data_IF_795697762604
#
_entry.id   IF_795697762604
#
_cell.length_a   1.000
_cell.length_b   1.000
_cell.length_c   1.000
_cell.angle_alpha   90.00
_cell.angle_beta   90.00
_cell.angle_gamma   90.00
#
_symmetry.space_group_name_H-M   'P 1'
#
loop_
_entity.id
_entity.type
_entity.pdbx_description
1 polymer ?
#
# COMPACT_ATOMS: atom_id res chain seq x y z
N UNK A 1 37.59 4.84 -63.81
CA UNK A 1 37.54 5.31 -62.17
C UNK A 1 36.43 4.64 -61.38
N UNK A 2 37.19 3.22 -60.40
CA UNK A 2 37.22 2.91 -59.70
C UNK A 2 35.69 3.58 -58.41
N UNK A 3 34.94 2.55 -58.37
CA UNK A 3 33.63 3.15 -56.79
C UNK A 3 32.49 2.24 -56.73
N UNK A 4 31.93 1.89 -58.21
CA UNK A 4 30.70 1.35 -58.68
C UNK A 4 29.99 -0.19 -58.17
N UNK A 5 30.96 -1.11 -58.08
CA UNK A 5 30.75 -1.80 -58.00
C UNK A 5 31.61 -2.82 -56.91
N UNK A 6 31.88 -2.08 -55.48
CA UNK A 6 32.18 -2.75 -54.31
C UNK A 6 30.59 -2.37 -53.18
N UNK A 7 30.42 -1.45 -53.85
CA UNK A 7 29.01 -0.93 -53.16
C UNK A 7 27.45 -1.86 -53.04
N UNK A 8 27.69 -2.45 -54.23
CA UNK A 8 26.16 -3.41 -54.29
C UNK A 8 26.61 -4.70 -53.83
N UNK A 9 27.55 -5.21 -53.08
CA UNK A 9 28.04 -6.23 -52.44
C UNK A 9 28.21 -6.08 -51.30
N UNK A 10 28.30 -4.90 -50.63
CA UNK A 10 28.12 -4.39 -48.73
C UNK A 10 26.51 -4.63 -48.68
N UNK A 11 25.47 -4.46 -49.39
CA UNK A 11 24.00 -4.58 -49.46
C UNK A 11 23.36 -5.81 -49.16
N UNK A 12 24.03 -7.17 -49.69
CA UNK A 12 23.38 -8.46 -49.09
C UNK A 12 24.06 -9.19 -48.24
N UNK A 13 24.52 -8.87 -47.62
CA UNK A 13 25.34 -9.02 -46.03
C UNK A 13 24.70 -9.01 -44.83
N UNK A 14 23.60 -7.68 -45.20
CA UNK A 14 23.24 -7.31 -43.78
C UNK A 14 21.65 -7.73 -43.68
N UNK A 15 21.00 -8.53 -44.70
CA UNK A 15 19.62 -9.12 -44.38
C UNK A 15 20.22 -10.42 -43.50
N UNK A 16 20.80 -11.05 -43.29
CA UNK A 16 20.74 -12.50 -42.93
C UNK A 16 21.32 -12.65 -41.17
N UNK A 17 20.94 -11.89 -40.85
CA UNK A 17 21.01 -11.77 -39.26
C UNK A 17 20.03 -11.45 -38.27
N UNK A 18 18.25 -12.03 -38.93
CA UNK A 18 17.14 -11.71 -38.01
C UNK A 18 16.83 -13.64 -37.80
N UNK A 19 16.79 -13.81 -37.04
CA UNK A 19 16.08 -15.36 -36.60
C UNK A 19 16.75 -16.37 -35.59
N UNK A 20 17.48 -15.86 -34.38
CA UNK A 20 18.45 -17.02 -33.76
C UNK A 20 18.21 -16.59 -31.82
N UNK A 21 17.19 -15.67 -31.60
CA UNK A 21 16.55 -16.39 -30.02
C UNK A 21 15.31 -16.51 -30.16
N UNK A 22 15.02 -17.68 -30.94
CA UNK A 22 13.80 -18.90 -30.52
C UNK A 22 13.95 -19.98 -29.36
N UNK A 23 13.01 -18.93 -28.62
CA UNK A 23 13.03 -19.73 -26.91
C UNK A 23 12.52 -21.27 -27.61
N UNK A 24 13.62 -22.35 -27.04
CA UNK A 24 13.45 -23.22 -27.20
C UNK A 24 14.05 -24.66 -25.98
N UNK A 25 14.90 -24.01 -24.91
CA UNK A 25 15.51 -24.78 -23.62
C UNK A 25 14.79 -24.41 -22.43
N UNK A 26 13.66 -25.18 -22.10
CA UNK A 26 13.16 -25.77 -21.24
C UNK A 26 11.90 -26.57 -20.81
N UNK A 27 12.25 -27.68 -22.12
CA UNK A 27 11.45 -28.91 -22.17
C UNK A 27 12.24 -29.73 -20.70
N UNK A 28 12.08 -29.01 -19.44
CA UNK A 28 12.29 -30.13 -18.40
C UNK A 28 11.61 -31.85 -18.56
N UNK A 29 12.28 -32.67 -18.08
CA UNK A 29 11.14 -34.32 -18.17
C UNK A 29 10.32 -33.92 -17.04
N UNK A 30 8.88 -34.77 -17.87
CA UNK A 30 8.10 -34.76 -17.23
C UNK A 30 8.04 -35.84 -15.98
N UNK A 31 7.85 -34.49 -14.67
CA UNK A 31 8.20 -35.26 -13.37
C UNK A 31 6.77 -36.05 -13.41
N UNK A 32 6.92 -37.12 -12.70
CA UNK A 32 6.06 -37.95 -12.42
C UNK A 32 4.90 -37.26 -11.64
N UNK A 33 3.85 -37.81 -11.29
CA UNK A 33 2.88 -37.17 -10.45
C UNK A 33 3.45 -37.75 -8.84
N UNK A 34 4.18 -36.76 -8.11
CA UNK A 34 4.26 -37.67 -6.47
C UNK A 34 2.95 -37.78 -6.19
N UNK A 35 2.62 -38.74 -5.05
CA UNK A 35 1.75 -39.38 -4.77
C UNK A 35 1.46 -37.94 -3.85
N UNK A 36 0.29 -37.52 -3.50
CA UNK A 36 -0.20 -36.32 -2.60
C UNK A 36 -0.07 -36.89 -1.41
N UNK A 37 0.85 -36.27 -0.76
CA UNK A 37 1.21 -36.19 0.61
C UNK A 37 0.20 -35.54 1.30
N UNK A 38 -0.39 -36.43 1.96
CA UNK A 38 -1.42 -36.34 3.60
C UNK A 38 -1.70 -34.95 3.18
N UNK A 39 -2.90 -34.45 3.20
CA UNK A 39 -4.02 -33.69 3.89
C UNK A 39 -3.52 -34.28 5.40
N UNK A 40 -2.69 -33.41 5.93
CA UNK A 40 -2.60 -33.20 7.46
C UNK A 40 -3.73 -32.36 8.11
N UNK A 41 -4.53 -32.49 9.04
CA UNK A 41 -5.79 -31.82 9.20
C UNK A 41 -5.20 -30.75 10.33
N UNK A 42 -5.84 -29.52 9.73
CA UNK A 42 -6.41 -28.54 10.93
C UNK A 42 -5.07 -28.21 12.34
N UNK A 43 -4.83 -27.88 12.29
CA UNK A 43 -3.93 -26.83 13.53
C UNK A 43 -5.13 -26.06 14.35
N UNK A 44 -5.50 -26.42 15.35
CA UNK A 44 -6.65 -25.68 16.05
C UNK A 44 -6.00 -23.65 15.95
N UNK A 45 -6.25 -23.19 15.64
CA UNK A 45 -6.47 -21.90 15.95
C UNK A 45 -6.65 -21.68 18.34
N UNK A 46 -5.21 -21.29 18.64
CA UNK A 46 -4.72 -20.89 19.71
C UNK A 46 -5.76 -19.45 20.26
N UNK A 47 -6.80 -19.89 21.08
CA UNK A 47 -6.90 -18.30 20.87
C UNK A 47 -6.15 -17.25 21.85
N UNK A 48 -6.27 -16.29 21.06
CA UNK A 48 -5.05 -14.85 21.84
C UNK A 48 -5.86 -13.98 23.20
N UNK A 49 -5.17 -14.27 24.08
CA UNK A 49 -6.15 -14.35 25.47
C UNK A 49 -7.03 -12.69 25.43
N UNK A 50 -7.94 -12.92 26.24
CA UNK A 50 -8.73 -11.56 26.23
C UNK A 50 -7.58 -10.53 27.13
N UNK A 51 -7.36 -9.01 26.37
CA UNK A 51 -7.06 -8.10 27.11
C UNK A 51 -8.23 -7.50 28.16
N UNK A 52 -8.19 -7.71 28.96
CA UNK A 52 -8.80 -6.88 30.05
C UNK A 52 -8.27 -5.91 30.38
N UNK A 53 -9.01 -4.71 29.77
CA UNK A 53 -8.82 -3.21 30.09
C UNK A 53 -9.95 -3.09 30.92
N UNK A 54 -9.52 -3.33 32.77
CA UNK A 54 -10.13 -3.25 34.05
C UNK A 54 -9.68 -1.41 33.88
N UNK A 55 -11.20 -0.74 34.00
CA UNK A 55 -10.69 0.73 34.19
C UNK A 55 -10.23 0.98 35.68
N UNK A 56 -9.63 1.52 36.03
CA UNK A 56 -8.83 2.08 37.19
C UNK A 56 -9.97 2.78 38.00
N UNK A 57 -9.87 2.21 39.29
CA UNK A 57 -11.05 3.36 39.91
C UNK A 57 -10.93 4.53 40.16
N UNK A 58 -12.00 5.29 39.70
CA UNK A 58 -11.87 6.52 40.59
C UNK A 58 -11.54 7.09 42.20
N UNK A 59 -10.52 8.69 42.43
CA UNK A 59 -10.01 8.54 43.26
C UNK A 59 -11.07 9.16 44.57
N UNK A 60 -10.89 7.98 45.52
CA UNK A 60 -11.56 8.95 46.69
C UNK A 60 -10.87 10.37 47.11
N UNK A 61 -12.71 11.19 47.05
CA UNK A 61 -12.26 12.23 47.63
C UNK A 61 -13.48 13.50 47.29
N UNK A 62 -14.18 13.35 46.37
CA UNK A 62 -15.23 14.43 46.23
C UNK A 62 -16.65 14.49 48.15
N UNK A 63 -15.54 14.18 48.74
CA UNK A 63 -16.69 14.40 50.01
C UNK A 63 -17.67 15.96 49.80
N UNK A 64 -19.00 15.34 49.88
CA UNK A 64 -20.08 16.47 50.85
C UNK A 64 -20.47 18.07 50.90
N UNK A 65 -21.19 17.99 50.19
CA UNK A 65 -21.90 19.37 50.48
C UNK A 65 -22.32 19.88 51.33
N UNK A 66 -22.31 21.04 51.36
CA UNK A 66 -23.47 21.45 52.55
C UNK A 66 -24.67 22.50 52.36
N UNK A 67 -25.73 22.54 52.32
CA UNK A 67 -26.53 23.63 52.87
C UNK A 67 -27.47 24.20 51.94
N UNK A 68 -28.95 23.72 51.46
CA UNK A 68 -29.64 23.95 51.60
C UNK A 68 -31.21 23.74 51.43
N UNK A 69 -32.40 24.24 51.75
CA UNK A 69 -33.60 23.80 51.78
C UNK A 69 -34.64 22.80 51.51
N UNK A 70 -35.12 22.17 51.96
CA UNK A 70 -35.94 21.10 51.16
C UNK A 70 -37.22 21.63 50.54
N UNK A 71 -37.39 21.52 48.92
CA UNK A 71 -38.93 21.78 48.49
C UNK A 71 -39.91 20.43 48.81
N UNK A 72 -41.07 20.65 48.63
CA UNK A 72 -41.85 20.16 49.10
C UNK A 72 -42.01 18.62 48.17
N UNK A 73 -42.42 17.41 48.69
CA UNK A 73 -42.95 16.35 48.28
C UNK A 73 -44.37 16.27 47.23
N UNK A 74 -43.59 16.54 45.82
CA UNK A 74 -44.73 16.02 44.93
C UNK A 74 -44.57 14.63 44.55
N UNK A 75 -45.73 14.12 44.91
CA UNK A 75 -45.87 13.08 44.16
C UNK A 75 -45.55 12.04 43.24
N UNK A 76 -44.81 10.82 42.91
CA UNK A 76 -44.39 9.91 42.09
C UNK A 76 -45.20 9.87 40.52
N UNK A 77 -44.80 10.49 39.59
CA UNK A 77 -44.98 10.37 38.16
C UNK A 77 -44.46 9.23 37.61
N UNK A 78 -44.86 8.23 36.80
CA UNK A 78 -43.66 7.44 36.23
C UNK A 78 -42.99 7.82 35.00
N UNK A 79 -41.86 8.27 35.61
CA UNK A 79 -40.84 8.16 34.16
C UNK A 79 -41.04 7.41 32.73
N UNK A 80 -41.12 8.33 31.70
CA UNK A 80 -40.61 7.33 30.71
C UNK A 80 -39.34 7.00 30.24
N UNK A 81 -39.09 5.52 30.49
CA UNK A 81 -37.57 4.90 30.13
C UNK A 81 -36.59 6.02 29.24
N UNK A 82 -36.53 6.97 29.73
CA UNK A 82 -35.32 7.32 27.87
C UNK A 82 -33.96 6.16 27.76
N UNK A 83 -34.47 5.48 26.60
CA UNK A 83 -33.44 4.47 26.45
C UNK A 83 -32.28 4.76 26.26
N UNK A 84 -30.92 4.72 26.52
CA UNK A 84 -29.70 5.22 26.53
C UNK A 84 -29.29 5.70 24.76
N UNK A 85 -29.03 6.65 24.31
CA UNK A 85 -28.32 6.73 23.06
C UNK A 85 -27.94 5.85 22.73
N UNK A 86 -28.12 5.25 21.52
CA UNK A 86 -26.65 3.94 20.99
C UNK A 86 -25.33 4.09 20.74
N UNK A 87 -24.53 3.79 21.26
CA UNK A 87 -22.87 3.89 21.24
C UNK A 87 -22.60 4.43 20.06
N UNK A 88 -21.71 5.53 19.58
CA UNK A 88 -21.47 5.92 18.47
C UNK A 88 -20.51 4.92 17.89
N UNK A 89 -21.06 4.69 16.91
CA UNK A 89 -20.12 3.48 15.60
C UNK A 89 -18.79 3.84 15.47
N UNK A 90 -18.04 2.99 15.97
CA UNK A 90 -16.81 3.08 15.33
C UNK A 90 -15.69 3.52 14.24
N UNK A 91 -15.13 4.53 14.51
CA UNK A 91 -15.04 5.00 12.89
C UNK A 91 -13.96 3.99 12.19
N UNK A 92 -14.26 4.36 10.83
CA UNK A 92 -14.02 3.24 9.55
C UNK A 92 -12.20 2.81 10.02
N UNK A 93 -12.28 1.80 10.03
CA UNK A 93 -11.17 1.43 10.20
C UNK A 93 -9.84 1.68 8.79
N UNK A 94 -9.76 2.60 8.74
CA UNK A 94 -8.62 3.17 7.63
C UNK A 94 -7.36 2.29 7.87
N UNK A 95 -7.02 0.88 6.50
CA UNK A 95 -5.78 0.54 7.38
C UNK A 95 -4.56 1.79 6.81
N UNK A 96 -4.02 2.05 8.14
CA UNK A 96 -3.12 2.83 8.33
C UNK A 96 -1.70 2.26 8.38
N UNK A 97 -0.51 2.38 7.53
CA UNK A 97 0.40 1.38 7.52
C UNK A 97 0.86 1.14 6.30
N UNK A 98 2.33 0.89 6.34
CA UNK A 98 3.17 0.46 5.90
C UNK A 98 2.56 -0.95 4.85
N UNK A 99 2.07 -1.53 5.17
CA UNK A 99 1.68 -2.60 5.00
C UNK A 99 0.19 -2.39 3.96
N UNK A 100 -0.26 -1.41 4.15
CA UNK A 100 -1.58 -1.20 3.14
C UNK A 100 -1.01 -0.60 2.14
N UNK A 101 -0.50 0.39 2.12
CA UNK A 101 0.63 0.41 0.48
C UNK A 101 0.92 -0.33 -0.47
N UNK A 102 1.65 -1.36 0.06
CA UNK A 102 2.05 -2.46 -0.66
C UNK A 102 1.29 -2.69 -1.33
N UNK A 103 1.26 -2.88 -2.77
CA UNK A 103 0.51 -3.60 -3.83
C UNK A 103 0.79 -3.09 -5.34
N UNK A 104 0.09 -3.45 -5.93
CA UNK A 104 -0.01 -2.51 -7.39
C UNK A 104 -1.16 -1.58 -7.33
N UNK A 105 -0.64 -0.49 -7.65
CA UNK A 105 -1.31 0.89 -8.27
C UNK A 105 -1.29 1.57 -9.32
N UNK A 106 -2.02 2.02 -10.19
CA UNK A 106 -2.36 2.80 -11.03
C UNK A 106 -2.47 4.64 -11.07
N UNK A 107 -1.01 5.01 -11.08
CA UNK A 107 -0.59 6.14 -11.04
C UNK A 107 -1.01 7.11 -12.08
N UNK A 108 -1.57 8.33 -11.58
CA UNK A 108 -2.41 9.36 -12.39
C UNK A 108 -1.35 10.90 -12.35
N UNK A 109 -0.86 10.79 -13.04
CA UNK A 109 -0.47 12.73 -13.50
C UNK A 109 -0.49 13.16 -14.36
N UNK A 110 0.04 14.61 -14.66
CA UNK A 110 0.11 15.35 -15.77
C UNK A 110 0.11 14.85 -17.06
N UNK A 111 1.25 13.66 -17.22
CA UNK A 111 1.39 12.82 -18.41
C UNK A 111 1.10 12.22 -18.49
N UNK A 112 0.06 11.15 -17.75
CA UNK A 112 -1.05 10.26 -18.00
C UNK A 112 -1.43 9.28 -16.75
N UNK A 113 -1.45 8.08 -17.41
CA UNK A 113 -1.88 7.02 -16.32
C UNK A 113 -0.17 6.23 -16.55
N UNK A 114 0.23 5.60 -15.23
CA UNK A 114 1.20 4.15 -15.19
C UNK A 114 1.18 3.18 -14.10
N UNK A 115 1.50 2.32 -14.11
CA UNK A 115 1.71 1.20 -13.15
C UNK A 115 2.75 1.06 -12.09
N UNK A 116 2.52 1.44 -11.02
CA UNK A 116 3.25 1.22 -9.89
C UNK A 116 3.19 0.31 -9.00
N UNK A 117 4.23 -0.93 -8.43
CA UNK A 117 4.18 -1.86 -7.64
C UNK A 117 5.06 -1.38 -6.57
N UNK A 118 4.67 -1.60 -5.37
CA UNK A 118 5.31 -1.04 -4.27
C UNK A 118 5.26 -2.60 -3.23
N UNK A 119 6.18 -2.83 -3.02
CA UNK A 119 6.71 -4.11 -2.39
C UNK A 119 7.15 -3.86 -1.29
N UNK A 120 7.11 -4.56 -0.36
CA UNK A 120 7.92 -4.95 1.33
C UNK A 120 9.03 -5.28 1.48
N UNK A 121 9.93 -5.73 -0.31
CA UNK A 121 10.97 -6.75 -0.09
C UNK A 121 11.94 -5.60 -0.22
N UNK A 122 13.34 -5.54 0.83
CA UNK A 122 14.25 -4.99 1.01
C UNK A 122 14.82 -4.79 0.16
N UNK A 123 15.74 -3.62 0.17
CA UNK A 123 16.65 -3.36 -0.63
C UNK A 123 17.45 -1.42 -0.47
N UNK A 124 18.98 -2.08 -0.28
CA UNK A 124 19.48 -1.53 0.29
C UNK A 124 19.19 -1.10 1.71
N UNK A 125 18.48 -0.13 1.83
CA UNK A 125 18.00 0.45 3.06
C UNK A 125 16.39 0.72 2.90
N UNK A 126 15.74 0.80 1.75
CA UNK A 126 14.49 1.02 1.41
C UNK A 126 13.68 0.02 0.96
N UNK A 127 12.57 0.14 0.52
CA UNK A 127 11.25 -0.83 0.58
C UNK A 127 11.61 -1.12 -1.49
N UNK A 128 11.41 -2.27 -1.80
CA UNK A 128 11.06 -1.90 -3.96
C UNK A 128 10.42 -1.49 -3.76
N UNK A 129 10.40 -0.63 -5.23
CA UNK A 129 9.24 -0.11 -5.76
C UNK A 129 9.54 0.09 -7.33
N UNK A 130 8.53 -0.67 -8.35
CA UNK A 130 8.91 -0.77 -9.76
C UNK A 130 7.72 0.16 -10.61
N UNK A 131 8.23 0.96 -11.21
CA UNK A 131 7.37 1.70 -12.22
C UNK A 131 6.87 1.03 -13.89
N UNK A 132 6.03 0.94 -14.29
CA UNK A 132 6.22 0.21 -15.90
C UNK A 132 5.03 1.35 -16.58
N UNK A 133 5.60 1.93 -18.18
CA UNK A 133 4.55 2.91 -18.86
C UNK A 133 4.61 4.34 -18.10
N UNK A 134 5.42 4.68 -17.41
CA UNK A 134 5.22 6.01 -16.84
C UNK A 134 5.94 7.15 -18.30
N UNK A 135 4.82 8.16 -17.93
CA UNK A 135 5.17 9.17 -19.18
C UNK A 135 5.82 10.45 -19.07
N UNK A 136 5.90 10.46 -17.62
CA UNK A 136 6.29 11.42 -16.51
C UNK A 136 7.93 10.48 -16.03
N UNK A 137 9.43 11.15 -16.35
CA UNK A 137 10.77 10.57 -16.30
C UNK A 137 10.87 10.46 -15.31
N UNK A 138 10.56 11.11 -14.01
CA UNK A 138 11.12 11.19 -12.38
C UNK A 138 10.18 9.77 -11.97
N UNK A 139 9.24 9.57 -12.33
CA UNK A 139 8.28 8.53 -11.75
C UNK A 139 8.60 6.94 -12.49
N UNK A 140 8.82 7.31 -13.82
CA UNK A 140 10.25 6.16 -14.92
C UNK A 140 11.30 5.31 -14.29
N UNK A 141 11.81 6.60 -12.91
CA UNK A 141 13.10 6.30 -12.57
C UNK A 141 13.02 5.89 -11.34
N UNK A 142 11.87 5.74 -10.87
CA UNK A 142 11.53 5.52 -9.38
C UNK A 142 11.80 4.23 -9.41
N UNK A 143 12.76 3.46 -8.20
CA UNK A 143 13.39 1.74 -7.74
C UNK A 143 13.05 1.76 -6.32
N UNK A 144 12.72 3.06 -5.70
CA UNK A 144 12.49 2.47 -3.91
C UNK A 144 11.39 3.64 -3.71
N UNK A 145 11.00 2.53 -2.23
CA UNK A 145 9.84 3.85 -1.42
C UNK A 145 10.25 3.28 -0.03
N UNK A 146 9.79 4.34 0.86
CA UNK A 146 9.36 4.18 2.07
C UNK A 146 8.13 4.44 2.57
N UNK A 147 8.08 4.65 3.95
CA UNK A 147 6.54 5.18 5.20
C UNK A 147 7.24 5.57 5.93
N UNK A 148 6.86 6.88 6.14
CA UNK A 148 7.04 7.37 7.09
C UNK A 148 6.01 8.08 7.83
N UNK A 149 5.96 8.76 8.93
CA UNK A 149 4.67 9.51 9.65
C UNK A 149 3.50 9.69 8.66
N UNK A 150 3.23 8.51 8.10
CA UNK A 150 1.60 8.40 7.17
C UNK A 150 2.14 8.52 5.89
N UNK A 151 3.19 8.84 5.54
CA UNK A 151 3.00 9.24 4.06
C UNK A 151 4.38 8.51 3.49
N UNK A 152 4.19 8.34 1.90
CA UNK A 152 4.89 7.11 1.43
C UNK A 152 5.84 8.21 0.12
N UNK A 153 7.17 7.62 0.41
CA UNK A 153 7.94 8.26 -0.39
C UNK A 153 8.80 7.55 -1.25
N UNK A 154 8.47 7.88 -2.48
CA UNK A 154 9.39 7.46 -3.53
C UNK A 154 10.72 8.04 -3.84
N UNK A 155 11.26 7.06 -4.41
CA UNK A 155 12.81 7.72 -4.37
C UNK A 155 13.81 6.52 -5.32
N UNK A 156 14.52 7.98 -6.21
CA UNK A 156 14.89 7.73 -7.49
C UNK A 156 16.59 6.64 -7.09
N UNK A 157 17.09 5.80 -8.02
CA UNK A 157 18.63 5.75 -7.95
C UNK A 157 19.55 6.73 -7.90
N UNK A 158 20.08 6.59 -6.31
CA UNK A 158 20.74 7.54 -5.89
C UNK A 158 20.29 8.50 -4.80
N UNK A 159 18.61 7.80 -4.00
CA UNK A 159 18.58 8.41 -2.64
C UNK A 159 17.46 9.28 -3.27
N UNK A 160 16.97 10.38 -4.32
CA UNK A 160 16.50 11.31 -4.55
C UNK A 160 14.87 11.04 -4.48
N UNK A 161 14.37 12.30 -3.70
CA UNK A 161 12.89 11.68 -3.40
C UNK A 161 12.42 11.92 -5.01
N UNK A 162 11.40 11.13 -5.43
CA UNK A 162 10.89 11.47 -6.96
C UNK A 162 9.56 11.69 -6.22
N UNK A 163 8.60 11.91 -5.10
CA UNK A 163 7.23 12.03 -4.98
C UNK A 163 7.01 11.69 -3.86
N UNK A 164 6.03 12.42 -3.45
CA UNK A 164 5.65 12.29 -1.78
C UNK A 164 3.98 12.01 -2.34
N UNK A 165 3.53 11.30 -1.42
CA UNK A 165 2.14 10.75 -1.26
C UNK A 165 2.04 10.14 0.22
N UNK A 166 0.45 10.66 0.53
CA UNK A 166 -0.29 10.33 1.41
C UNK A 166 -1.37 9.76 1.56
N UNK A 167 -1.80 8.65 2.57
CA UNK A 167 -2.97 7.67 2.35
C UNK A 167 -4.12 8.31 2.31
N UNK A 168 -4.65 7.77 1.75
CA UNK A 168 -6.21 8.81 1.62
C UNK A 168 -7.47 7.60 1.52
N UNK A 169 -8.07 7.33 2.60
CA UNK A 169 -8.86 6.22 2.55
C UNK A 169 -8.89 5.12 0.95
N UNK A 170 -7.75 4.34 1.21
CA UNK A 170 -7.60 4.06 0.16
C UNK A 170 -7.31 4.14 -1.15
N UNK A 171 -6.55 5.27 -1.36
CA UNK A 171 -6.29 5.85 -2.94
C UNK A 171 -4.56 6.72 -2.02
N UNK A 172 -3.81 6.97 -3.34
CA UNK A 172 -2.42 7.56 -2.21
C UNK A 172 -2.07 8.54 -3.55
N UNK A 173 -2.61 10.13 -2.67
CA UNK A 173 -2.29 11.40 -3.08
C UNK A 173 -1.27 12.04 -2.59
N UNK A 174 -0.62 12.96 -3.68
CA UNK A 174 0.35 13.48 -3.15
C UNK A 174 0.92 14.46 -4.46
N UNK A 175 2.46 14.76 -4.48
CA UNK A 175 2.81 15.28 -5.82
C UNK A 175 4.34 15.30 -5.78
N UNK A 176 4.56 15.39 -7.15
CA UNK A 176 6.27 15.15 -7.82
C UNK A 176 7.02 16.30 -7.30
N UNK A 177 7.92 15.44 -6.60
CA UNK A 177 9.00 16.50 -5.92
C UNK A 177 9.75 17.74 -6.83
N UNK A 178 10.14 17.05 -8.06
CA UNK A 178 10.46 17.74 -8.80
C UNK A 178 9.54 19.41 -9.75
N UNK A 179 8.49 18.69 -10.27
CA UNK A 179 7.81 19.54 -10.89
C UNK A 179 6.45 19.82 -9.80
N UNK A 180 6.39 19.22 -8.65
CA UNK A 180 5.17 19.93 -8.07
C UNK A 180 3.58 19.71 -8.53
N UNK A 181 3.94 18.51 -9.74
CA UNK A 181 2.64 18.19 -10.11
C UNK A 181 1.41 17.23 -9.39
N UNK A 182 0.16 17.34 -9.42
CA UNK A 182 -0.31 16.23 -8.57
C UNK A 182 -0.42 14.86 -9.41
N UNK A 183 -0.31 14.34 -8.50
CA UNK A 183 -0.14 12.55 -8.11
C UNK A 183 -1.26 11.88 -7.61
N UNK A 184 -1.90 11.17 -8.12
CA UNK A 184 -3.18 10.23 -7.36
C UNK A 184 -2.48 8.82 -7.96
N UNK A 185 -2.93 8.13 -7.03
CA UNK A 185 -2.17 6.23 -7.07
C UNK A 185 -3.58 5.78 -6.31
N UNK A 186 -4.17 5.17 -7.35
CA UNK A 186 -5.84 4.28 -7.35
C UNK A 186 -5.41 2.25 -7.09
N UNK A 187 -6.17 1.38 -6.46
CA UNK A 187 -5.78 0.35 -7.00
C UNK A 187 -6.66 -0.26 -7.70
#
# INVERSE_FOLDING_TARGET
MTRGFLSKAACLALAASVGACASNRFEGPRERPRPQAALEPATPALPAGTVTSEPLAPPPGASAAPGEPPPPSVAAAPSPALEPPPPPAPPPVVATGRSAVVGSWNATDAAGSCKVSLSSTPSLDLYKATTAGCGNKDLAKVSAWDFRDGEVYLYQPGGTVAARLRQAGGSLDGALSKSGAPLSLAR
#
